data_IF_646133190919
#
_entry.id   IF_646133190919
#
_cell.length_a   1.000
_cell.length_b   1.000
_cell.length_c   1.000
_cell.angle_alpha   90.00
_cell.angle_beta   90.00
_cell.angle_gamma   90.00
#
_symmetry.space_group_name_H-M   'P 1'
#
loop_
_entity.id
_entity.type
_entity.pdbx_description
1 polymer ?
#
# COMPACT_ATOMS: atom_id res chain seq x y z
N UNK A 1 10.03 3.17 5.95
CA UNK A 1 8.77 4.10 6.07
C UNK A 1 7.74 3.09 6.37
N UNK A 2 7.19 2.74 7.76
CA UNK A 2 7.45 1.76 8.35
C UNK A 2 5.82 1.33 8.90
N UNK A 3 4.88 0.60 7.93
CA UNK A 3 3.95 0.15 8.52
C UNK A 3 3.99 -0.40 9.84
N UNK A 4 2.97 -0.19 10.52
CA UNK A 4 2.93 -0.64 12.05
C UNK A 4 1.66 -1.37 12.06
N UNK A 5 1.52 -2.17 12.83
CA UNK A 5 0.86 -3.57 13.49
C UNK A 5 -0.04 -2.32 14.41
N UNK A 6 -1.72 -2.56 14.25
CA UNK A 6 -2.81 -2.49 15.27
C UNK A 6 -2.46 -2.72 16.44
N UNK A 7 -2.02 -2.21 17.63
CA UNK A 7 -2.05 -2.60 19.10
C UNK A 7 -3.22 -3.39 19.47
N UNK A 8 -4.47 -2.73 19.05
CA UNK A 8 -5.85 -3.07 19.51
C UNK A 8 -6.89 -2.83 18.40
N UNK A 9 -8.21 -3.01 18.51
CA UNK A 9 -9.06 -3.11 17.45
C UNK A 9 -9.49 -3.86 16.71
N UNK A 10 -10.17 -3.25 15.29
CA UNK A 10 -10.49 -4.32 14.20
C UNK A 10 -10.64 -3.26 13.21
N UNK A 11 -9.83 -3.60 12.06
CA UNK A 11 -9.80 -3.22 10.56
C UNK A 11 -10.55 -4.29 10.02
N UNK A 12 -11.76 -3.21 9.07
CA UNK A 12 -12.52 -4.22 7.93
C UNK A 12 -13.02 -3.50 7.01
N UNK A 13 -12.38 -4.06 6.08
CA UNK A 13 -12.39 -3.86 4.49
C UNK A 13 -13.61 -5.06 4.19
N UNK A 14 -15.04 -4.61 2.76
CA UNK A 14 -15.49 -5.44 2.46
C UNK A 14 -15.76 -6.50 3.16
N UNK A 15 -16.92 -6.03 4.65
CA UNK A 15 -17.07 -7.25 5.73
C UNK A 15 -16.06 -7.96 5.92
N UNK A 16 -15.01 -8.08 5.59
CA UNK A 16 -13.36 -8.48 5.77
C UNK A 16 -12.27 -8.51 6.89
N UNK A 17 -12.19 -8.68 7.76
CA UNK A 17 -11.65 -8.50 8.92
C UNK A 17 -9.88 -8.31 8.14
N UNK A 18 -8.86 -7.22 8.22
CA UNK A 18 -7.78 -7.26 7.90
C UNK A 18 -6.56 -6.69 8.53
N UNK A 19 -6.91 -6.65 10.13
CA UNK A 19 -6.45 -6.53 11.12
C UNK A 19 -4.64 -6.42 11.22
N UNK A 20 -4.79 -7.96 11.15
CA UNK A 20 -3.50 -8.48 10.97
C UNK A 20 -3.16 -8.94 9.72
N UNK A 21 -3.69 -8.69 8.58
CA UNK A 21 -2.83 -9.40 7.23
C UNK A 21 -1.90 -9.01 7.08
N UNK A 22 -0.73 -8.88 6.01
CA UNK A 22 0.37 -8.37 5.71
C UNK A 22 0.47 -7.69 4.67
N UNK A 23 0.60 -6.43 4.54
CA UNK A 23 0.38 -5.08 3.60
C UNK A 23 0.43 -5.57 2.29
N UNK A 24 1.84 -6.35 1.58
CA UNK A 24 1.27 -6.98 0.46
C UNK A 24 -0.02 -8.18 -0.08
N UNK A 25 -0.60 -8.23 1.37
CA UNK A 25 -2.17 -8.87 1.07
C UNK A 25 -3.07 -7.90 0.75
N UNK A 26 -2.90 -7.18 2.04
CA UNK A 26 -4.14 -6.03 1.54
C UNK A 26 -3.70 -4.97 0.45
N UNK A 27 -2.62 -5.29 0.02
CA UNK A 27 -2.60 -4.20 -1.79
C UNK A 27 -3.83 -5.15 -2.60
N UNK A 28 -3.56 -6.67 -2.33
CA UNK A 28 -4.36 -7.35 -3.75
C UNK A 28 -5.86 -7.12 -3.28
N UNK A 29 -5.81 -6.54 -2.32
CA UNK A 29 -7.92 -5.84 -2.52
C UNK A 29 -8.14 -4.87 -2.72
N UNK A 30 -6.98 -4.23 -3.33
CA UNK A 30 -7.14 -2.96 -4.30
C UNK A 30 -6.60 -1.67 -3.47
N UNK A 31 -6.56 -1.67 -2.35
CA UNK A 31 -6.11 -0.72 -1.14
C UNK A 31 -4.56 -0.58 -1.28
N UNK A 32 -3.96 0.86 -1.93
CA UNK A 32 -2.87 1.07 -1.75
C UNK A 32 -2.58 2.58 -1.26
N UNK A 33 -1.03 3.04 -1.10
CA UNK A 33 -0.61 3.89 -0.40
C UNK A 33 0.02 4.82 -1.12
N UNK A 34 -0.49 6.30 -1.40
CA UNK A 34 0.11 7.00 -1.95
C UNK A 34 1.25 7.78 -0.87
N UNK A 35 2.77 6.93 -0.79
CA UNK A 35 3.21 7.74 0.33
C UNK A 35 4.02 9.53 0.29
N UNK A 36 4.03 10.00 1.44
CA UNK A 36 4.87 11.41 1.37
C UNK A 36 5.83 11.47 1.13
N UNK A 37 6.22 12.63 0.19
CA UNK A 37 7.59 12.63 -0.62
C UNK A 37 7.76 11.87 -2.00
N UNK A 38 8.33 12.35 -2.86
CA UNK A 38 8.91 11.97 -4.12
C UNK A 38 8.99 10.34 -4.43
N UNK A 39 8.05 9.11 -3.89
CA UNK A 39 9.04 8.12 -4.29
C UNK A 39 9.33 7.58 -5.82
N UNK A 40 9.58 8.63 -6.56
CA UNK A 40 9.73 8.41 -7.92
C UNK A 40 11.14 7.45 -8.20
N UNK A 41 11.11 7.42 -9.13
CA UNK A 41 12.50 6.32 -10.00
C UNK A 41 13.10 7.48 -10.84
N UNK A 42 13.79 8.13 -9.69
CA UNK A 42 14.11 9.39 -10.76
C UNK A 42 14.63 9.01 -12.01
N UNK A 43 15.87 7.87 -12.08
CA UNK A 43 16.15 7.49 -13.26
C UNK A 43 15.58 6.86 -14.45
N UNK A 44 14.03 6.89 -14.49
CA UNK A 44 13.24 6.54 -14.88
C UNK A 44 12.10 7.34 -15.89
N UNK A 45 11.92 7.75 -17.09
CA UNK A 45 10.95 8.34 -17.62
C UNK A 45 9.52 8.63 -16.88
N UNK A 46 8.69 9.49 -17.13
CA UNK A 46 7.69 9.43 -16.65
C UNK A 46 6.30 8.37 -17.01
N UNK A 47 6.49 7.99 -18.10
CA UNK A 47 6.06 6.68 -18.71
C UNK A 47 6.40 5.55 -17.91
N UNK A 48 7.52 5.44 -17.81
CA UNK A 48 8.12 3.77 -16.99
C UNK A 48 7.60 3.85 -15.38
N UNK A 49 7.69 5.41 -14.78
CA UNK A 49 7.26 5.32 -13.52
C UNK A 49 5.48 4.58 -13.43
N UNK A 50 4.76 5.23 -14.46
CA UNK A 50 3.25 5.10 -14.37
C UNK A 50 3.34 3.58 -14.61
N UNK A 51 4.22 2.93 -15.61
CA UNK A 51 3.76 1.68 -15.54
C UNK A 51 4.23 0.51 -14.42
N UNK A 52 5.55 0.83 -13.88
CA UNK A 52 5.45 0.16 -12.77
C UNK A 52 4.33 0.47 -11.48
N UNK A 53 3.56 1.48 -11.43
CA UNK A 53 2.52 1.68 -10.91
C UNK A 53 0.90 0.99 -11.11
N UNK A 54 1.00 0.13 -12.45
CA UNK A 54 0.30 -0.41 -12.97
C UNK A 54 0.18 -1.92 -12.78
#
# INVERSE_FOLDING_TARGET
>A
MDLVKAESGQIFYDQKDITKLPTHTIVKYGISLVLEGRQLFCPLSVRDNLLLGT
#
